data_IF_181758337426
#
_entry.id   IF_181758337426
#
_cell.length_a   1.000
_cell.length_b   1.000
_cell.length_c   1.000
_cell.angle_alpha   90.00
_cell.angle_beta   90.00
_cell.angle_gamma   90.00
#
_symmetry.space_group_name_H-M   'P 1'
#
loop_
_entity.id
_entity.type
_entity.pdbx_description
1 polymer ?
#
# COMPACT_ATOMS: atom_id res chain seq x y z
N UNK A 1 4.07 -7.67 -12.21
CA UNK A 1 3.32 -6.76 -12.76
C UNK A 1 2.17 -5.98 -11.80
N UNK A 2 2.16 -5.02 -11.93
CA UNK A 2 0.90 -4.06 -10.66
C UNK A 2 -0.99 -4.27 -11.34
N UNK A 3 -1.40 -4.98 -11.39
CA UNK A 3 -3.26 -5.41 -11.62
C UNK A 3 -4.04 -4.92 -11.06
N UNK A 4 -4.89 -3.91 -11.33
CA UNK A 4 -6.45 -4.07 -10.66
C UNK A 4 -7.41 -4.67 -11.58
N UNK A 5 -8.25 -5.46 -10.89
CA UNK A 5 -9.50 -5.99 -11.43
C UNK A 5 -10.78 -5.05 -10.72
N UNK A 6 -11.34 -4.54 -12.16
CA UNK A 6 -12.83 -3.85 -11.46
C UNK A 6 -14.11 -4.75 -11.92
N UNK A 7 -14.81 -5.41 -11.35
CA UNK A 7 -15.95 -5.73 -11.57
C UNK A 7 -16.96 -5.03 -11.76
N UNK A 8 -18.31 -5.73 -12.62
CA UNK A 8 -19.40 -5.31 -12.82
C UNK A 8 -20.60 -4.41 -11.66
N UNK A 9 -20.17 -5.47 -11.01
CA UNK A 9 -20.76 -4.91 -9.82
C UNK A 9 -20.44 -3.42 -8.81
N UNK A 10 -19.08 -3.34 -8.98
CA UNK A 10 -18.20 -1.95 -8.81
C UNK A 10 -17.25 -2.75 -7.72
N UNK A 11 -16.93 -3.53 -7.27
CA UNK A 11 -15.96 -3.88 -6.69
C UNK A 11 -14.86 -4.20 -7.20
N UNK A 12 -13.23 -3.77 -6.53
CA UNK A 12 -12.19 -3.45 -7.20
C UNK A 12 -10.81 -4.33 -5.94
N UNK A 13 -9.71 -4.67 -6.96
CA UNK A 13 -9.20 -5.44 -6.13
C UNK A 13 -7.70 -5.27 -7.15
N UNK A 14 -6.77 -4.63 -6.06
CA UNK A 14 -5.68 -4.61 -6.35
C UNK A 14 -4.33 -5.75 -6.13
N UNK A 15 -3.60 -6.14 -6.89
CA UNK A 15 -2.54 -7.14 -7.07
C UNK A 15 -0.98 -6.73 -7.78
N UNK A 16 -0.40 -7.17 -6.73
CA UNK A 16 0.99 -7.23 -7.08
C UNK A 16 1.53 -8.77 -7.61
N UNK A 17 2.14 -8.96 -8.46
CA UNK A 17 3.13 -10.33 -8.80
C UNK A 17 1.67 -11.54 -8.57
N UNK A 18 0.66 -11.14 -8.94
CA UNK A 18 -0.49 -12.06 -8.84
C UNK A 18 -0.97 -12.30 -7.69
N UNK A 19 -0.75 -11.74 -6.85
CA UNK A 19 -0.85 -11.45 -4.96
C UNK A 19 -1.86 -9.89 -4.94
N UNK A 20 -2.59 -10.37 -4.48
CA UNK A 20 -3.24 -9.09 -3.33
C UNK A 20 -2.27 -8.29 -2.56
N UNK A 21 -2.28 -7.18 -3.05
CA UNK A 21 -1.43 -6.16 -2.47
C UNK A 21 -1.58 -4.60 -2.75
N UNK A 22 -1.83 -3.24 -1.20
CA UNK A 22 -1.53 -2.34 -1.88
C UNK A 22 -1.31 -1.55 -0.74
N UNK A 23 -0.09 -0.36 -0.52
CA UNK A 23 0.54 0.09 0.55
C UNK A 23 -0.41 1.03 0.38
N UNK A 24 -1.20 1.51 -0.18
CA UNK A 24 -1.88 3.45 -0.14
C UNK A 24 -3.57 3.13 0.31
N UNK A 25 -3.85 2.30 0.89
CA UNK A 25 -4.88 2.20 0.78
C UNK A 25 -5.02 0.43 0.57
N UNK A 26 -6.75 -0.23 0.71
CA UNK A 26 -7.21 -1.37 0.97
C UNK A 26 -7.03 -2.27 -0.38
N UNK A 27 -6.43 -3.36 -0.54
CA UNK A 27 -6.31 -4.27 -1.74
C UNK A 27 -7.46 -5.11 -2.22
N UNK A 28 -8.81 -4.83 -1.67
CA UNK A 28 -9.73 -5.01 -1.84
C UNK A 28 -10.78 -3.80 -1.67
N UNK A 29 -11.49 -3.51 -2.29
CA UNK A 29 -13.28 -2.18 -2.25
C UNK A 29 -14.11 -2.89 -3.02
N UNK A 30 -15.08 -3.69 -1.94
CA UNK A 30 -16.49 -3.48 -2.09
C UNK A 30 -17.46 -2.51 -2.67
N UNK A 31 -18.14 -3.06 -3.79
CA UNK A 31 -19.34 -1.38 -3.66
C UNK A 31 -19.99 -1.28 -2.74
N UNK A 32 -20.28 -2.30 -1.59
CA UNK A 32 -20.96 -2.35 -0.26
C UNK A 32 -19.93 -1.64 0.37
N UNK A 33 -19.35 -1.04 0.48
CA UNK A 33 -17.89 -0.13 1.12
C UNK A 33 -17.08 -1.54 2.05
N UNK A 34 -17.17 -2.31 2.01
CA UNK A 34 -16.07 -3.52 2.62
C UNK A 34 -14.88 -3.56 2.08
N UNK A 35 -14.00 -2.98 2.95
CA UNK A 35 -12.57 -3.10 3.14
C UNK A 35 -11.19 -3.94 2.99
N UNK A 36 -10.67 -4.54 2.71
CA UNK A 36 -9.94 -5.69 2.77
C UNK A 36 -8.20 -4.94 2.82
N UNK A 37 -7.30 -5.27 3.81
CA UNK A 37 -5.56 -4.75 3.54
C UNK A 37 -5.16 -5.89 2.93
N UNK A 38 -4.30 -5.95 2.56
CA UNK A 38 -3.06 -7.05 1.60
C UNK A 38 -2.10 -6.78 1.63
N UNK A 39 -0.70 -7.56 1.66
CA UNK A 39 0.42 -7.24 1.20
C UNK A 39 0.77 -7.73 1.47
N UNK A 40 1.13 -8.49 -0.39
CA UNK A 40 2.04 -9.58 -0.85
C UNK A 40 1.41 -11.10 -0.87
N UNK A 41 0.14 -11.10 -0.58
CA UNK A 41 -1.22 -12.16 -0.34
C UNK A 41 -1.36 -12.01 1.02
N UNK A 42 -1.16 -11.61 1.79
CA UNK A 42 -1.02 -11.96 3.53
C UNK A 42 -2.22 -10.80 3.48
N UNK A 43 -3.03 -11.15 4.73
CA UNK A 43 -4.16 -10.00 5.14
C UNK A 43 -3.74 -9.78 6.26
N UNK A 44 -3.55 -8.07 6.90
CA UNK A 44 -3.14 -7.49 7.44
C UNK A 44 -4.28 -6.41 8.27
N UNK A 45 -3.95 -5.59 9.01
CA UNK A 45 -4.82 -4.16 9.54
C UNK A 45 -4.51 -3.34 8.60
N UNK A 46 -5.37 -2.11 8.94
CA UNK A 46 -5.24 -0.84 8.17
C UNK A 46 -3.79 -0.27 8.39
N UNK A 47 -3.90 -0.28 9.96
CA UNK A 47 -2.78 0.50 10.72
C UNK A 47 -1.14 -0.33 10.76
N UNK A 48 -1.22 -1.48 10.41
CA UNK A 48 0.11 -2.13 9.87
C UNK A 48 0.64 -1.79 8.38
N UNK A 49 -0.60 -1.17 7.46
CA UNK A 49 -0.31 -1.00 6.02
C UNK A 49 -0.19 1.24 6.49
N UNK A 50 -0.82 1.58 7.50
CA UNK A 50 -0.04 3.04 7.44
C UNK A 50 1.26 3.22 8.45
N UNK A 51 1.43 2.19 8.87
CA UNK A 51 2.54 2.22 9.48
C UNK A 51 3.50 1.98 8.71
N UNK A 52 3.85 1.20 7.70
CA UNK A 52 4.55 0.43 6.73
C UNK A 52 4.82 1.75 5.63
N UNK A 53 3.77 2.71 5.80
CA UNK A 53 3.38 3.56 4.83
C UNK A 53 4.16 4.89 5.88
N UNK A 54 4.50 5.26 6.79
CA UNK A 54 4.73 6.25 7.81
C UNK A 54 6.22 5.84 7.61
N UNK A 55 6.84 4.60 7.57
CA UNK A 55 8.43 4.42 8.33
C UNK A 55 9.18 4.39 6.89
N UNK A 56 8.25 4.18 5.94
CA UNK A 56 8.82 4.49 4.13
C UNK A 56 9.06 6.05 3.98
N UNK A 57 8.51 7.25 4.57
CA UNK A 57 8.40 8.63 4.63
C UNK A 57 9.29 9.26 5.68
N UNK A 58 9.14 8.07 7.03
CA UNK A 58 10.37 8.54 7.88
C UNK A 58 11.90 8.15 7.24
N UNK A 59 12.19 7.07 6.76
CA UNK A 59 13.28 6.68 6.36
C UNK A 59 13.43 7.67 5.25
N UNK A 60 12.46 7.93 4.25
CA UNK A 60 12.98 8.51 3.34
C UNK A 60 13.39 10.53 3.42
N UNK A 61 12.84 11.07 4.39
CA UNK A 61 13.00 12.10 5.17
C UNK A 61 14.54 12.35 5.53
N UNK A 62 15.15 11.21 6.63
CA UNK A 62 16.29 10.87 7.12
C UNK A 62 17.59 11.07 5.46
N UNK A 63 16.95 10.29 4.86
CA UNK A 63 17.69 9.41 3.74
C UNK A 63 18.00 10.89 3.13
N UNK A 64 17.05 11.88 2.62
CA UNK A 64 17.67 13.31 2.11
C UNK A 64 17.87 14.34 3.62
N UNK A 65 17.99 14.04 4.56
CA UNK A 65 18.89 14.78 5.53
C UNK A 65 20.25 14.64 5.72
N UNK A 66 20.35 13.59 4.93
CA UNK A 66 22.13 12.94 4.97
C UNK A 66 22.41 13.82 3.88
N UNK A 67 21.78 13.72 2.78
CA UNK A 67 22.48 14.74 1.91
C UNK A 67 23.00 15.92 1.73
N UNK A 68 22.26 16.78 2.73
CA UNK A 68 22.40 18.38 3.02
C UNK A 68 23.01 18.45 4.14
N UNK A 69 23.80 17.47 4.65
CA UNK A 69 24.45 17.26 5.70
C UNK A 69 26.19 17.13 5.52
N UNK A 70 26.26 16.30 4.00
CA UNK A 70 27.69 16.01 3.39
C UNK A 70 27.97 16.56 2.35
N UNK A 71 27.10 17.95 2.04
CA UNK A 71 27.46 19.53 1.55
C UNK A 71 28.08 20.58 1.81
N UNK A 72 28.54 20.47 3.39
CA UNK A 72 28.96 21.40 3.52
C UNK A 72 30.28 21.29 4.10
#
# INVERSE_FOLDING_TARGET
MFEIREYPNGDKYWYLNGKRHREGGPAVESAKGTKLWYLNGKEVTEEEVMKKQRDKEIILLFDNSISYTILM
#
